data_IF_865790696855
#
_entry.id   IF_865790696855
#
_cell.length_a   1.000
_cell.length_b   1.000
_cell.length_c   1.000
_cell.angle_alpha   90.00
_cell.angle_beta   90.00
_cell.angle_gamma   90.00
#
_symmetry.space_group_name_H-M   'P 1'
#
loop_
_entity.id
_entity.type
_entity.pdbx_description
1 polymer ?
#
# COMPACT_ATOMS: atom_id res chain seq x y z
N UNK A 1 21.25 46.82 24.12
CA UNK A 1 20.17 46.08 24.49
C UNK A 1 19.62 45.84 23.44
N UNK A 2 20.31 44.57 22.56
CA UNK A 2 19.51 43.38 22.91
C UNK A 2 17.97 43.53 23.63
N UNK A 3 16.85 43.35 22.38
CA UNK A 3 15.58 42.21 22.42
C UNK A 3 14.87 42.37 21.06
N UNK A 4 14.31 42.26 20.33
CA UNK A 4 13.89 40.28 20.36
C UNK A 4 14.20 39.89 18.74
N UNK A 5 15.24 39.29 18.36
CA UNK A 5 15.14 38.80 17.11
C UNK A 5 14.69 37.66 17.35
N UNK A 6 13.57 36.81 17.74
CA UNK A 6 13.66 35.79 17.59
C UNK A 6 12.82 35.02 16.43
N UNK A 7 13.52 34.52 15.96
CA UNK A 7 13.61 33.88 14.26
C UNK A 7 12.71 33.03 14.76
N UNK A 8 11.09 33.15 15.09
CA UNK A 8 11.08 31.57 14.66
C UNK A 8 10.60 31.02 13.61
N UNK A 9 11.94 30.43 13.02
CA UNK A 9 12.28 29.23 11.74
C UNK A 9 11.48 28.01 12.69
N UNK A 10 10.23 27.48 12.39
CA UNK A 10 9.51 26.31 12.59
C UNK A 10 10.18 25.97 11.31
N UNK A 11 11.20 24.96 11.58
CA UNK A 11 11.87 24.06 10.70
C UNK A 11 11.03 22.93 10.98
N UNK A 12 10.01 22.80 10.88
CA UNK A 12 9.15 21.03 10.66
C UNK A 12 10.02 20.31 10.19
N UNK A 13 10.10 19.48 10.80
CA UNK A 13 11.27 18.20 10.35
C UNK A 13 10.59 17.54 10.43
N UNK A 14 10.18 16.85 8.95
CA UNK A 14 9.35 16.47 8.14
C UNK A 14 10.15 14.86 8.36
N UNK A 15 9.99 14.28 9.86
CA UNK A 15 11.12 12.78 9.97
C UNK A 15 9.80 11.97 8.86
N UNK A 16 10.59 12.04 7.50
CA UNK A 16 10.63 10.69 6.41
C UNK A 16 10.73 9.36 6.93
N UNK A 17 9.24 9.16 7.86
CA UNK A 17 9.37 7.70 8.23
C UNK A 17 9.77 6.63 7.27
N UNK A 18 11.17 5.80 6.97
CA UNK A 18 11.74 5.51 5.91
C UNK A 18 10.73 4.18 5.68
N UNK A 19 9.48 4.10 5.05
CA UNK A 19 8.92 3.11 4.83
C UNK A 19 9.89 2.32 4.13
N UNK A 20 9.66 1.26 4.93
CA UNK A 20 11.00 0.10 4.63
C UNK A 20 10.87 -0.70 3.21
N UNK A 21 12.24 -0.81 2.84
CA UNK A 21 12.59 -0.46 1.42
C UNK A 21 12.12 -1.66 0.44
N UNK A 22 11.21 -2.66 1.31
CA UNK A 22 11.06 -3.73 0.18
C UNK A 22 8.78 -3.89 0.49
N UNK A 23 8.68 -4.71 -0.32
CA UNK A 23 7.39 -5.02 -0.40
C UNK A 23 7.02 -5.54 0.86
N UNK A 24 5.64 -4.56 1.23
CA UNK A 24 4.95 -4.66 2.66
C UNK A 24 4.44 -6.37 3.14
N UNK A 25 4.19 -6.63 4.17
CA UNK A 25 4.11 -8.37 4.48
C UNK A 25 2.96 -8.07 5.35
N UNK A 26 1.48 -8.85 4.13
CA UNK A 26 0.29 -8.39 4.23
C UNK A 26 0.03 -10.57 5.08
N UNK A 27 -1.22 -10.16 5.94
CA UNK A 27 -1.74 -11.24 5.95
C UNK A 27 -2.26 -11.67 5.21
N UNK A 28 -2.12 -13.09 4.24
CA UNK A 28 -2.96 -13.46 3.09
C UNK A 28 -4.29 -14.21 3.28
N UNK A 29 -4.05 -14.73 4.23
CA UNK A 29 -4.98 -15.70 5.24
C UNK A 29 -6.12 -15.03 5.95
N UNK A 30 -5.84 -14.00 6.59
CA UNK A 30 -6.83 -13.05 7.05
C UNK A 30 -7.47 -12.24 6.01
N UNK A 31 -6.90 -11.35 5.06
CA UNK A 31 -7.24 -10.79 3.31
C UNK A 31 -8.39 -12.05 2.90
N UNK A 32 -8.32 -13.04 2.82
CA UNK A 32 -9.24 -14.05 2.09
C UNK A 32 -9.76 -14.42 2.68
N UNK A 33 -9.84 -14.72 4.40
CA UNK A 33 -11.46 -15.14 5.53
C UNK A 33 -11.97 -13.74 5.22
N UNK A 34 -11.91 -12.72 4.61
CA UNK A 34 -12.88 -11.20 4.61
C UNK A 34 -13.53 -11.10 3.40
N UNK A 35 -12.59 -11.82 2.68
CA UNK A 35 -13.39 -11.95 0.79
C UNK A 35 -14.51 -12.89 0.87
N UNK A 36 -14.42 -14.21 1.98
CA UNK A 36 -15.93 -15.46 1.80
C UNK A 36 -16.92 -14.51 2.28
N UNK A 37 -18.31 -15.12 1.67
CA UNK A 37 -19.28 -14.67 1.95
C UNK A 37 -20.06 -14.50 3.35
N UNK A 38 -20.46 -13.59 3.67
CA UNK A 38 -20.96 -13.61 5.23
C UNK A 38 -22.04 -14.93 5.61
N UNK A 39 -22.86 -15.65 4.19
CA UNK A 39 -23.93 -16.50 4.39
C UNK A 39 -23.11 -18.30 5.00
N UNK A 40 -22.24 -18.52 5.56
CA UNK A 40 -21.28 -19.35 5.78
C UNK A 40 -21.08 -20.69 5.22
N UNK A 41 -21.57 -20.40 4.02
CA UNK A 41 -21.51 -21.83 3.07
C UNK A 41 -19.58 -20.73 2.10
N UNK A 42 -18.93 -20.90 2.82
CA UNK A 42 -17.06 -20.42 2.53
C UNK A 42 -17.08 -21.72 1.38
N UNK A 43 -17.18 -21.17 -0.06
CA UNK A 43 -16.86 -22.02 -1.19
C UNK A 43 -15.12 -22.09 -1.07
N UNK A 44 -14.89 -23.63 -0.70
CA UNK A 44 -13.34 -23.57 -0.69
C UNK A 44 -12.59 -22.93 -1.87
N UNK A 45 -13.50 -22.76 -3.18
CA UNK A 45 -12.85 -22.67 -4.51
C UNK A 45 -12.71 -21.13 -4.35
N UNK A 46 -13.45 -20.05 -3.63
CA UNK A 46 -13.51 -19.23 -3.38
C UNK A 46 -12.19 -18.47 -2.15
N UNK A 47 -11.65 -19.09 -1.59
CA UNK A 47 -10.63 -18.90 -0.66
C UNK A 47 -9.49 -18.87 -1.23
N UNK A 48 -9.72 -20.05 -2.15
CA UNK A 48 -8.28 -20.79 -2.48
C UNK A 48 -7.77 -19.59 -3.79
N UNK A 49 -9.14 -19.18 -4.79
CA UNK A 49 -8.71 -18.06 -5.60
C UNK A 49 -8.34 -17.11 -4.87
N UNK A 50 -8.81 -16.44 -4.09
CA UNK A 50 -8.28 -15.23 -3.44
C UNK A 50 -6.80 -15.55 -2.91
N UNK A 51 -6.60 -16.83 -2.07
CA UNK A 51 -4.63 -16.92 -2.28
C UNK A 51 -4.15 -17.08 -3.28
N UNK A 52 -4.49 -17.69 -4.19
CA UNK A 52 -3.51 -17.78 -5.75
C UNK A 52 -3.51 -16.26 -5.92
N UNK A 53 -4.43 -15.39 -6.17
CA UNK A 53 -4.30 -14.08 -6.66
C UNK A 53 -3.24 -13.05 -5.40
N UNK A 54 -3.49 -12.88 -4.28
CA UNK A 54 -2.64 -12.64 -3.54
C UNK A 54 -1.34 -12.83 -3.63
N UNK A 55 -1.50 -14.43 -3.50
CA UNK A 55 0.18 -14.74 -3.77
C UNK A 55 0.49 -14.30 -5.14
N UNK A 56 0.30 -14.30 -6.02
CA UNK A 56 0.63 -13.63 -7.35
C UNK A 56 0.84 -12.39 -7.50
N UNK A 57 -0.18 -11.38 -6.96
CA UNK A 57 0.27 -10.31 -6.37
C UNK A 57 1.49 -9.79 -5.76
N UNK A 58 1.42 -10.16 -4.90
CA UNK A 58 2.76 -10.38 -3.81
C UNK A 58 3.98 -10.54 -4.98
N UNK A 59 4.02 -11.51 -5.84
CA UNK A 59 5.12 -11.80 -6.63
C UNK A 59 5.65 -10.83 -7.65
N UNK A 60 4.74 -10.11 -8.50
CA UNK A 60 4.39 -9.02 -8.91
C UNK A 60 5.21 -7.79 -8.57
N UNK A 61 4.44 -8.03 -7.46
CA UNK A 61 5.38 -6.29 -6.57
C UNK A 61 6.45 -6.64 -5.86
N UNK A 62 7.04 -8.08 -5.89
CA UNK A 62 8.27 -8.71 -5.49
C UNK A 62 9.27 -7.81 -6.63
N UNK A 63 8.81 -8.21 -7.94
CA UNK A 63 9.43 -7.75 -9.18
C UNK A 63 9.72 -6.18 -9.70
N UNK A 64 8.19 -5.12 -9.26
CA UNK A 64 8.48 -4.14 -9.90
C UNK A 64 8.70 -3.28 -9.12
N UNK A 65 8.64 -3.57 -7.10
CA UNK A 65 8.80 -2.78 -6.27
C UNK A 65 9.28 -1.45 -6.87
N UNK A 66 10.76 -1.69 -7.14
CA UNK A 66 11.69 -0.29 -7.13
C UNK A 66 11.20 0.46 -8.64
N UNK A 67 10.52 -0.33 -9.29
CA UNK A 67 10.36 0.60 -10.48
C UNK A 67 9.16 1.63 -10.07
N UNK A 68 8.37 1.66 -8.75
CA UNK A 68 7.15 2.56 -8.70
C UNK A 68 8.05 3.55 -8.05
N UNK A 69 7.31 4.50 -7.87
CA UNK A 69 8.33 5.91 -7.20
C UNK A 69 7.95 5.56 -5.65
N UNK A 70 8.56 6.13 -4.96
CA UNK A 70 8.75 6.11 -3.46
C UNK A 70 7.51 7.08 -2.85
N UNK A 71 7.15 8.01 -3.37
CA UNK A 71 5.69 8.38 -2.65
C UNK A 71 4.41 7.60 -2.94
N UNK A 72 4.65 7.00 -4.05
CA UNK A 72 3.47 6.36 -4.78
C UNK A 72 3.64 5.11 -3.71
N UNK A 73 4.50 4.32 -3.42
CA UNK A 73 4.43 3.29 -2.93
C UNK A 73 3.95 3.58 -1.21
N UNK A 74 4.33 4.96 -0.93
CA UNK A 74 3.90 5.05 1.12
C UNK A 74 2.34 5.58 0.60
N UNK A 75 1.79 6.10 -0.42
CA UNK A 75 0.42 6.32 -0.57
C UNK A 75 -0.34 5.47 -0.67
N UNK A 76 -0.30 4.33 -1.91
CA UNK A 76 -1.22 2.85 -1.81
C UNK A 76 -0.75 2.02 -0.52
N UNK A 77 0.28 2.43 0.22
CA UNK A 77 0.44 1.32 0.84
C UNK A 77 -0.75 1.66 2.58
N UNK A 78 -0.41 3.12 2.37
CA UNK A 78 -1.28 3.98 3.54
C UNK A 78 -2.66 3.68 2.70
N UNK A 79 -3.43 3.43 1.52
CA UNK A 79 -4.87 3.05 0.91
C UNK A 79 -5.10 1.70 1.47
N UNK A 80 -3.73 0.96 1.52
CA UNK A 80 -4.39 -0.63 1.77
C UNK A 80 -4.53 -0.65 3.21
N UNK A 81 -4.95 0.16 4.15
CA UNK A 81 -4.41 0.21 5.92
C UNK A 81 -6.36 0.62 5.82
N UNK A 82 -6.78 1.08 5.23
CA UNK A 82 -8.27 1.86 4.88
C UNK A 82 -9.46 0.77 4.93
N UNK A 83 -10.30 0.72 5.52
CA UNK A 83 -11.41 -0.19 5.26
C UNK A 83 -11.43 -1.14 5.70
N UNK A 84 -10.49 -2.47 6.39
CA UNK A 84 -10.08 -3.43 6.87
C UNK A 84 -8.90 -3.84 6.75
N UNK A 85 -8.29 -5.31 6.35
CA UNK A 85 -7.39 -6.03 6.10
C UNK A 85 -7.03 -5.46 4.56
N UNK A 86 -5.28 -5.43 4.62
CA UNK A 86 -4.49 -4.85 3.79
C UNK A 86 -4.80 -6.25 2.40
N UNK A 87 -4.96 -5.93 1.21
CA UNK A 87 -4.44 -6.47 0.15
C UNK A 87 -3.30 -6.47 -0.55
N UNK A 88 -2.83 -7.22 -1.31
CA UNK A 88 -1.08 -7.55 -1.94
C UNK A 88 -1.97 -7.15 -3.60
N UNK A 89 -3.45 -7.80 -3.66
CA UNK A 89 -4.16 -7.19 -5.41
C UNK A 89 -4.47 -5.67 -4.94
N UNK A 90 -4.75 -5.05 -4.14
CA UNK A 90 -5.46 -3.56 -4.08
C UNK A 90 -3.66 -3.01 -3.99
N UNK A 91 -2.99 -3.12 -3.67
CA UNK A 91 -1.99 -2.20 -3.30
C UNK A 91 -0.93 -1.93 -4.95
N UNK A 92 -1.09 -3.66 -5.60
CA UNK A 92 -0.47 -3.51 -6.88
C UNK A 92 -1.56 -2.69 -8.05
N UNK A 93 -2.91 -3.17 -7.87
CA UNK A 93 -3.97 -2.10 -8.54
C UNK A 93 -3.53 -0.36 -8.38
N UNK A 94 -3.52 -0.16 -7.27
CA UNK A 94 -2.93 1.54 -6.43
C UNK A 94 -1.68 1.74 -7.62
N UNK A 95 -0.91 1.20 -7.57
CA UNK A 95 0.68 1.57 -7.72
C UNK A 95 0.81 1.47 -9.67
N UNK A 96 0.23 0.30 -10.16
CA UNK A 96 -0.19 0.72 -11.58
C UNK A 96 -1.26 2.03 -12.13
N UNK A 97 -2.44 2.01 -11.36
CA UNK A 97 -3.03 3.11 -11.77
C UNK A 97 -2.22 4.56 -11.46
N UNK A 98 -1.38 4.42 -10.39
CA UNK A 98 -1.20 5.88 -10.07
C UNK A 98 0.01 6.26 -11.12
N UNK A 99 0.83 4.81 -11.51
CA UNK A 99 1.81 4.95 -12.61
C UNK A 99 1.39 5.31 -14.09
N UNK A 100 -0.11 4.66 -14.28
CA UNK A 100 -0.66 5.26 -15.57
C UNK A 100 -1.11 6.49 -16.00
N UNK A 101 -1.98 6.99 -14.59
CA UNK A 101 -2.23 8.36 -14.57
C UNK A 101 -1.28 9.18 -14.65
N UNK A 102 -0.10 9.25 -13.52
CA UNK A 102 1.29 10.17 -14.20
C UNK A 102 2.15 9.73 -15.65
N UNK A 103 1.19 8.81 -16.69
CA UNK A 103 1.48 8.81 -17.84
C UNK A 103 0.99 9.56 -19.04
N UNK A 104 -0.24 9.77 -18.35
CA UNK A 104 -1.25 11.28 -19.41
C UNK A 104 -0.72 12.45 -19.77
N UNK A 105 -0.66 12.34 -20.87
CA UNK A 105 -0.23 14.10 -20.84
C UNK A 105 -1.41 15.18 -20.28
N UNK A 106 -1.25 16.19 -19.96
CA UNK A 106 -1.30 17.32 -18.76
C UNK A 106 -1.98 18.50 -19.69
#
# INVERSE_FOLDING_TARGET
MIRLAAILALVLAQTTLAVAAGVPRFDIKATCRQAQPLSGSGDKNVYQGCVDSEVEARKQLAKLWRSFKDSSRRSCVSETQIGGVPSYVDLLSCLQLDKEAGSLPQ
#
